data_IF_225534795037
#
_entry.id   IF_225534795037
#
_cell.length_a   1.000
_cell.length_b   1.000
_cell.length_c   1.000
_cell.angle_alpha   90.00
_cell.angle_beta   90.00
_cell.angle_gamma   90.00
#
_symmetry.space_group_name_H-M   'P 1'
#
loop_
_entity.id
_entity.type
_entity.pdbx_description
1 polymer ?
#
# COMPACT_ATOMS: atom_id res chain seq x y z
N UNK A 1 -28.27 15.79 -0.09
CA UNK A 1 -27.19 15.74 0.31
C UNK A 1 -27.15 14.43 0.57
N UNK A 2 -25.44 14.25 -0.42
CA UNK A 2 -24.64 12.96 -0.33
C UNK A 2 -24.97 11.62 -0.41
N UNK A 3 -25.40 11.09 -1.59
CA UNK A 3 -24.91 9.77 -2.15
C UNK A 3 -23.65 9.59 -3.04
N UNK A 4 -22.80 9.45 -3.05
CA UNK A 4 -21.30 9.44 -4.33
C UNK A 4 -21.43 8.01 -3.97
N UNK A 5 -22.61 7.46 -4.92
CA UNK A 5 -22.09 5.27 -4.49
C UNK A 5 -20.96 5.88 -6.02
N UNK A 6 -19.08 5.75 -5.21
CA UNK A 6 -18.41 5.62 -6.14
C UNK A 6 -18.29 4.37 -7.04
N UNK A 7 -19.20 4.28 -7.93
CA UNK A 7 -19.16 3.27 -8.72
C UNK A 7 -17.76 2.26 -9.06
N UNK A 8 -18.04 1.02 -8.49
CA UNK A 8 -16.46 0.78 -9.40
C UNK A 8 -17.06 0.28 -10.88
N UNK A 9 -16.35 1.43 -11.41
CA UNK A 9 -16.03 1.20 -13.00
C UNK A 9 -15.18 0.17 -12.85
N UNK A 10 -15.69 -0.84 -13.45
CA UNK A 10 -15.18 -2.66 -13.50
C UNK A 10 -14.27 -2.21 -14.70
N UNK A 11 -12.98 -1.48 -15.27
CA UNK A 11 -12.04 -1.26 -16.07
C UNK A 11 -12.49 -2.51 -16.29
N UNK A 12 -12.92 -2.76 -17.85
CA UNK A 12 -12.87 -4.30 -18.83
C UNK A 12 -11.91 -3.93 -19.14
N UNK A 13 -10.61 -4.67 -18.58
CA UNK A 13 -9.20 -5.27 -18.69
C UNK A 13 -9.61 -6.66 -19.90
N UNK A 14 -8.92 -5.71 -21.14
CA UNK A 14 -8.97 -6.70 -22.80
C UNK A 14 -8.06 -7.70 -21.85
N UNK A 15 -8.05 -9.04 -22.29
CA UNK A 15 -8.00 -10.63 -22.11
C UNK A 15 -6.39 -10.40 -23.17
N UNK A 16 -5.74 -9.28 -23.29
CA UNK A 16 -4.52 -9.03 -24.44
C UNK A 16 -3.47 -8.99 -22.76
N UNK A 17 -2.43 -10.39 -22.58
CA UNK A 17 -1.19 -10.40 -21.78
C UNK A 17 -0.96 -8.34 -21.48
N UNK A 18 -0.56 -7.61 -21.10
CA UNK A 18 -0.07 -6.38 -20.98
C UNK A 18 1.00 -6.49 -22.09
N UNK A 19 0.70 -6.11 -22.90
CA UNK A 19 1.65 -6.16 -24.26
C UNK A 19 3.31 -5.49 -24.14
N UNK A 20 3.12 -4.17 -23.08
CA UNK A 20 3.82 -3.06 -22.99
C UNK A 20 4.56 -2.97 -21.31
N UNK A 21 5.98 -2.74 -21.05
CA UNK A 21 6.05 -2.47 -19.63
C UNK A 21 5.48 -1.24 -19.02
N UNK A 22 5.27 -0.05 -20.06
CA UNK A 22 4.14 0.56 -19.09
C UNK A 22 3.04 0.50 -18.68
N UNK A 23 2.08 -0.51 -19.64
CA UNK A 23 0.97 -1.13 -19.37
C UNK A 23 1.00 -2.03 -18.12
N UNK A 24 1.79 -2.60 -17.68
CA UNK A 24 2.35 -3.58 -16.74
C UNK A 24 2.64 -2.38 -15.82
N UNK A 25 3.26 -1.34 -15.54
CA UNK A 25 3.92 -0.43 -14.40
C UNK A 25 2.33 0.45 -14.22
N UNK A 26 1.31 0.67 -15.06
CA UNK A 26 0.33 1.09 -14.82
C UNK A 26 -0.64 0.30 -14.27
N UNK A 27 -1.36 -0.78 -14.70
CA UNK A 27 -1.80 -2.18 -13.64
C UNK A 27 -1.42 -2.38 -12.22
N UNK A 28 0.17 -2.57 -11.95
CA UNK A 28 1.01 -2.84 -10.76
C UNK A 28 0.47 -1.56 -10.05
N UNK A 29 0.80 -0.27 -10.38
CA UNK A 29 0.35 1.09 -9.50
C UNK A 29 -0.82 1.01 -9.40
N UNK A 30 -2.08 1.03 -10.22
CA UNK A 30 -3.64 0.49 -9.64
C UNK A 30 -3.63 -0.21 -8.35
N UNK A 31 -3.23 -1.78 -9.17
CA UNK A 31 -3.32 -2.90 -7.70
C UNK A 31 -2.42 -2.04 -6.26
N UNK A 32 -1.42 -1.63 -6.34
CA UNK A 32 -0.96 -0.98 -5.45
C UNK A 32 -1.55 0.30 -4.82
N UNK A 33 -2.04 0.62 -5.56
CA UNK A 33 -2.91 1.96 -4.91
C UNK A 33 -4.20 1.56 -4.51
N UNK A 34 -4.94 0.22 -4.71
CA UNK A 34 -6.05 -0.35 -4.17
C UNK A 34 -5.71 -0.55 -2.93
N UNK A 35 -4.66 -1.45 -3.05
CA UNK A 35 -4.08 -2.46 -1.85
C UNK A 35 -3.69 -1.58 -0.77
N UNK A 36 -2.89 -0.30 -0.97
CA UNK A 36 -2.84 1.20 -0.21
C UNK A 36 -3.91 1.74 0.26
N UNK A 37 -5.10 1.79 -0.25
CA UNK A 37 -5.96 2.12 0.22
C UNK A 37 -6.60 1.92 1.32
N UNK A 38 -6.83 0.31 1.97
CA UNK A 38 -6.63 -0.10 3.24
C UNK A 38 -6.10 -0.02 4.37
N UNK A 39 -5.22 0.70 4.18
CA UNK A 39 -4.41 0.93 5.44
C UNK A 39 -4.38 2.34 5.46
N UNK A 40 -4.09 2.93 7.01
CA UNK A 40 -4.21 4.26 7.53
C UNK A 40 -3.12 4.98 6.94
N UNK A 41 -3.03 6.03 6.30
CA UNK A 41 -1.80 6.75 6.24
C UNK A 41 -0.12 6.38 6.92
N UNK A 42 -0.59 7.04 8.67
CA UNK A 42 0.39 6.44 9.53
C UNK A 42 1.07 4.83 8.92
N UNK A 43 0.34 3.73 9.03
CA UNK A 43 0.57 2.50 8.97
C UNK A 43 1.82 2.43 7.64
N UNK A 44 1.05 3.26 6.34
CA UNK A 44 1.59 3.18 4.95
C UNK A 44 3.11 4.00 5.37
N UNK A 45 3.49 4.72 6.03
CA UNK A 45 4.33 6.00 6.23
C UNK A 45 5.53 4.68 7.13
N UNK A 46 5.07 4.10 8.45
CA UNK A 46 6.10 3.06 9.05
C UNK A 46 6.87 2.16 8.08
N UNK A 47 5.40 1.40 7.59
CA UNK A 47 5.92 0.12 6.59
C UNK A 47 7.23 0.55 5.38
N UNK A 48 6.78 1.76 4.61
CA UNK A 48 7.85 2.64 4.10
C UNK A 48 8.91 2.96 4.13
N UNK A 49 9.12 3.53 5.30
CA UNK A 49 10.04 3.66 6.23
C UNK A 49 10.92 2.63 6.60
N UNK A 50 10.31 1.67 7.23
CA UNK A 50 11.09 0.35 7.43
C UNK A 50 12.05 -0.51 6.45
N UNK A 51 10.48 -0.90 4.99
CA UNK A 51 10.93 -1.77 4.52
C UNK A 51 11.76 -0.76 3.01
N UNK A 52 11.04 0.41 2.40
CA UNK A 52 11.91 0.42 1.83
C UNK A 52 13.17 1.39 1.80
N UNK A 53 12.61 2.20 3.07
CA UNK A 53 13.75 3.38 3.88
C UNK A 53 15.15 2.13 4.12
N UNK A 54 14.64 1.24 4.38
CA UNK A 54 15.54 0.29 5.35
C UNK A 54 15.89 0.65 6.73
N UNK A 55 15.12 1.52 7.45
CA UNK A 55 15.00 2.14 8.85
C UNK A 55 15.06 0.92 9.28
N UNK A 56 16.35 1.17 11.22
CA UNK A 56 16.00 0.23 12.03
C UNK A 56 14.49 0.62 12.77
N UNK A 57 13.88 -0.66 13.36
CA UNK A 57 12.67 -0.76 14.65
C UNK A 57 12.49 -0.01 15.29
N UNK A 58 13.90 0.28 16.32
CA UNK A 58 13.62 1.44 17.43
C UNK A 58 13.62 3.10 16.74
N UNK A 59 14.64 3.61 15.10
CA UNK A 59 14.30 4.59 14.51
C UNK A 59 12.80 4.93 13.86
N UNK A 60 12.22 3.88 13.77
CA UNK A 60 10.66 4.18 12.92
C UNK A 60 9.54 4.32 14.58
N UNK A 61 9.94 3.23 15.52
CA UNK A 61 9.33 3.47 16.52
C UNK A 61 9.02 5.06 17.52
N UNK A 62 10.51 5.35 17.19
CA UNK A 62 10.66 6.94 17.74
C UNK A 62 10.33 7.79 16.88
N UNK A 63 10.09 7.65 15.17
CA UNK A 63 9.55 8.58 14.52
C UNK A 63 8.06 8.87 14.55
N UNK A 64 7.39 7.65 14.86
CA UNK A 64 6.04 7.55 14.71
C UNK A 64 5.62 7.51 16.07
N UNK A 65 6.09 7.72 16.98
CA UNK A 65 5.58 7.61 18.28
C UNK A 65 5.09 6.34 18.88
N UNK A 66 5.44 5.10 18.80
CA UNK A 66 4.80 3.81 18.52
C UNK A 66 5.70 2.39 19.06
N UNK A 67 5.37 1.81 19.93
CA UNK A 67 5.93 0.95 20.30
C UNK A 67 6.88 -0.25 19.55
N UNK A 68 8.23 -0.56 19.63
CA UNK A 68 8.82 -1.51 18.72
C UNK A 68 7.94 -2.63 18.59
N UNK A 69 7.04 -2.93 19.65
CA UNK A 69 6.48 -4.17 19.87
C UNK A 69 5.11 -4.13 18.61
N UNK A 70 5.03 -2.35 18.12
CA UNK A 70 3.61 -2.46 17.26
C UNK A 70 4.47 -2.46 15.90
N UNK A 71 5.96 -2.40 15.90
CA UNK A 71 6.35 -2.13 14.16
C UNK A 71 5.87 -3.29 13.42
N UNK A 72 6.30 -4.62 13.89
CA UNK A 72 7.16 -5.86 13.21
C UNK A 72 5.35 -6.35 13.18
N UNK A 73 4.64 -6.19 13.57
CA UNK A 73 2.62 -6.73 13.23
C UNK A 73 2.11 -5.49 11.98
N UNK A 74 2.83 -4.26 12.19
CA UNK A 74 2.62 -3.55 11.48
C UNK A 74 2.80 -3.72 9.58
N UNK A 75 4.17 -4.28 10.22
CA UNK A 75 4.98 -4.38 8.70
C UNK A 75 4.51 -5.81 8.40
N UNK A 76 4.16 -7.09 9.16
CA UNK A 76 3.46 -8.04 8.62
C UNK A 76 2.09 -8.01 7.98
N UNK A 77 1.36 -7.35 8.23
CA UNK A 77 0.32 -6.69 7.83
C UNK A 77 0.56 -6.62 6.50
N UNK A 78 1.55 -5.16 6.19
CA UNK A 78 1.34 -4.70 5.04
C UNK A 78 1.87 -5.61 3.87
N UNK A 79 2.80 -6.44 4.36
CA UNK A 79 3.54 -7.70 3.70
C UNK A 79 2.29 -9.17 2.87
N UNK A 80 1.33 -9.11 3.84
CA UNK A 80 0.37 -9.89 3.66
C UNK A 80 -0.86 -9.72 2.60
N UNK A 81 -0.57 -8.13 2.61
CA UNK A 81 -2.18 -7.95 1.70
C UNK A 81 -0.72 -7.34 0.43
N UNK A 82 0.18 -6.91 0.03
CA UNK A 82 0.89 -6.93 -0.80
C UNK A 82 0.85 -8.16 -1.43
#
# INVERSE_FOLDING_TARGET
MHSLQRSADRVIVPDDEPTDEVQLCELTLCDLDQVRSEFEDRTRQVFRRFVVGGLATDLVASEFDMSRASVRPARSRVLRRL
#
